data_IF_226512781051
#
_entry.id   IF_226512781051
#
_cell.length_a   1.000
_cell.length_b   1.000
_cell.length_c   1.000
_cell.angle_alpha   90.00
_cell.angle_beta   90.00
_cell.angle_gamma   90.00
#
_symmetry.space_group_name_H-M   'P 1'
#
loop_
_entity.id
_entity.type
_entity.pdbx_description
1 polymer ?
#
# COMPACT_ATOMS: atom_id res chain seq x y z
N UNK A 1 15.80 27.24 -23.76
CA UNK A 1 16.36 28.46 -24.34
C UNK A 1 16.04 30.25 -24.65
N UNK A 2 16.01 30.68 -24.15
CA UNK A 2 15.66 32.23 -23.92
C UNK A 2 15.97 32.94 -25.46
N UNK A 3 15.10 33.27 -26.02
CA UNK A 3 16.02 33.81 -27.21
C UNK A 3 16.30 35.62 -26.59
N UNK A 4 17.86 35.34 -27.28
CA UNK A 4 19.00 36.12 -27.12
C UNK A 4 18.76 37.29 -28.06
N UNK A 5 17.63 36.51 -29.25
CA UNK A 5 18.08 38.09 -30.35
C UNK A 5 17.82 39.37 -30.48
N UNK A 6 16.50 39.46 -29.09
CA UNK A 6 16.33 41.02 -29.07
C UNK A 6 17.37 41.69 -27.98
N UNK A 7 18.53 40.74 -27.84
CA UNK A 7 19.66 41.72 -26.40
C UNK A 7 20.49 41.85 -27.86
N UNK A 8 20.92 41.46 -28.88
CA UNK A 8 21.82 41.87 -29.77
C UNK A 8 21.46 42.89 -30.62
N UNK A 9 22.70 43.91 -30.42
CA UNK A 9 22.81 45.01 -31.04
C UNK A 9 22.29 45.09 -32.58
N UNK A 10 21.70 45.55 -34.00
CA UNK A 10 21.13 45.20 -34.98
C UNK A 10 23.16 44.97 -35.76
N UNK A 11 23.70 45.99 -35.57
CA UNK A 11 25.06 46.38 -35.66
C UNK A 11 25.80 44.37 -35.83
N UNK A 12 25.62 44.01 -34.85
CA UNK A 12 26.02 42.42 -35.02
C UNK A 12 25.84 41.65 -35.23
N UNK A 13 24.50 41.35 -35.48
CA UNK A 13 23.06 40.53 -35.50
C UNK A 13 23.78 39.65 -36.73
N UNK A 14 24.83 40.48 -37.35
CA UNK A 14 24.86 39.66 -39.03
C UNK A 14 26.71 38.60 -38.48
N UNK A 15 27.30 38.97 -37.27
CA UNK A 15 28.23 38.60 -37.32
C UNK A 15 28.54 36.52 -36.83
N UNK A 16 28.79 36.04 -37.49
CA UNK A 16 28.75 34.70 -36.91
C UNK A 16 29.65 33.94 -35.80
N UNK A 17 31.16 34.90 -35.52
CA UNK A 17 31.80 34.68 -34.49
C UNK A 17 31.50 35.16 -33.51
N UNK A 18 30.65 36.28 -33.53
CA UNK A 18 29.61 36.98 -31.73
C UNK A 18 28.77 36.09 -31.53
N UNK A 19 27.99 35.65 -32.66
CA UNK A 19 26.51 35.37 -32.72
C UNK A 19 26.92 34.21 -32.08
N UNK A 20 27.54 33.03 -33.01
CA UNK A 20 28.36 31.69 -31.91
C UNK A 20 28.71 31.32 -30.51
N UNK A 21 29.64 32.40 -29.82
CA UNK A 21 29.75 32.89 -28.65
C UNK A 21 28.64 33.00 -27.80
N UNK A 22 27.90 34.08 -27.87
CA UNK A 22 27.05 34.65 -27.20
C UNK A 22 25.49 33.05 -27.31
N UNK A 23 25.49 32.40 -27.86
CA UNK A 23 24.91 31.01 -28.20
C UNK A 23 25.40 30.12 -27.41
N UNK A 24 26.89 30.17 -27.62
CA UNK A 24 27.32 29.21 -26.45
C UNK A 24 27.30 29.61 -25.07
N UNK A 25 27.72 30.81 -24.24
CA UNK A 25 27.34 31.08 -23.23
C UNK A 25 25.96 31.30 -22.94
N UNK A 26 24.96 31.43 -23.80
CA UNK A 26 23.43 31.15 -23.31
C UNK A 26 23.22 29.85 -23.10
N UNK A 27 23.59 28.80 -23.57
CA UNK A 27 23.53 27.11 -23.87
C UNK A 27 23.93 27.17 -22.47
N UNK A 28 25.28 26.76 -22.07
CA UNK A 28 26.18 26.89 -20.87
C UNK A 28 25.52 27.65 -19.74
N UNK A 29 24.39 28.82 -19.51
CA UNK A 29 24.09 29.24 -18.36
C UNK A 29 22.50 28.96 -17.88
N UNK A 30 21.28 28.56 -19.43
CA UNK A 30 20.31 28.45 -19.14
C UNK A 30 19.78 27.08 -18.60
N UNK A 31 18.77 27.49 -17.40
CA UNK A 31 18.80 26.88 -16.41
C UNK A 31 17.07 25.91 -16.63
N UNK A 32 16.54 26.49 -18.04
CA UNK A 32 15.51 25.98 -18.35
C UNK A 32 15.43 24.29 -18.29
N UNK A 33 16.49 24.00 -19.24
CA UNK A 33 16.57 22.01 -19.29
C UNK A 33 16.31 21.74 -18.14
N UNK A 34 17.05 22.01 -17.12
CA UNK A 34 17.36 21.54 -15.41
C UNK A 34 16.23 21.60 -14.96
N UNK A 35 15.56 22.73 -14.70
CA UNK A 35 14.08 23.04 -14.56
C UNK A 35 13.28 21.99 -15.12
N UNK A 36 12.79 21.91 -15.95
CA UNK A 36 12.01 21.19 -17.00
C UNK A 36 12.29 19.40 -16.29
N UNK A 37 13.64 19.13 -16.48
CA UNK A 37 13.97 17.57 -16.18
C UNK A 37 13.65 17.86 -14.53
N UNK A 38 14.49 18.33 -13.59
CA UNK A 38 13.79 18.86 -12.30
C UNK A 38 12.29 18.83 -12.41
N UNK A 39 11.49 19.10 -12.65
CA UNK A 39 10.16 19.46 -12.52
C UNK A 39 9.28 18.21 -13.19
N UNK A 40 9.52 17.63 -14.36
CA UNK A 40 9.13 16.15 -14.71
C UNK A 40 9.66 14.51 -13.87
N UNK A 41 11.05 14.73 -13.63
CA UNK A 41 11.84 13.82 -12.83
C UNK A 41 11.41 13.92 -11.43
N UNK A 42 11.50 14.77 -10.99
CA UNK A 42 11.23 15.47 -9.03
C UNK A 42 10.19 15.95 -8.52
N UNK A 43 9.79 16.53 -9.09
CA UNK A 43 8.34 17.95 -8.58
C UNK A 43 7.15 16.96 -8.97
N UNK A 44 6.82 16.35 -9.79
CA UNK A 44 5.64 16.04 -10.59
C UNK A 44 5.66 14.52 -9.82
N UNK A 45 4.62 14.08 -8.88
CA UNK A 45 4.51 13.17 -8.33
C UNK A 45 4.09 11.90 -9.63
N UNK A 46 3.44 12.62 -10.48
CA UNK A 46 2.72 11.45 -11.54
C UNK A 46 3.75 10.95 -12.54
N UNK A 47 5.02 11.48 -12.40
CA UNK A 47 6.09 11.47 -13.77
C UNK A 47 7.40 11.10 -13.58
N UNK A 48 7.38 11.28 -11.55
CA UNK A 48 8.55 11.41 -10.77
C UNK A 48 8.99 9.93 -10.81
N UNK A 49 10.58 9.70 -11.14
CA UNK A 49 11.02 8.43 -11.22
C UNK A 49 12.35 8.39 -10.30
N UNK A 50 12.64 7.07 -9.98
CA UNK A 50 13.94 6.95 -9.08
C UNK A 50 13.65 7.53 -7.57
N UNK A 51 14.57 8.84 -7.63
CA UNK A 51 15.14 9.79 -6.42
C UNK A 51 14.31 10.32 -6.48
N UNK A 52 13.65 10.62 -7.14
CA UNK A 52 12.28 12.18 -7.18
C UNK A 52 11.40 11.20 -6.34
N UNK A 53 10.78 10.30 -6.83
CA UNK A 53 9.97 9.73 -5.80
C UNK A 53 9.95 8.77 -4.75
N UNK A 54 11.66 8.89 -4.57
CA UNK A 54 11.68 8.54 -3.10
C UNK A 54 11.91 9.70 -2.06
N UNK A 55 12.13 10.64 -2.53
CA UNK A 55 11.68 12.35 -1.69
C UNK A 55 10.50 12.26 -1.58
N UNK A 56 9.46 12.23 -2.45
CA UNK A 56 8.19 11.93 -2.24
C UNK A 56 7.49 10.92 -1.31
N UNK A 57 8.21 9.49 -1.07
CA UNK A 57 7.87 8.85 -0.15
C UNK A 57 8.38 9.03 1.09
N UNK A 58 9.50 10.03 1.39
CA UNK A 58 9.95 10.54 2.59
C UNK A 58 9.27 11.30 3.33
N UNK A 59 8.38 11.97 2.37
CA UNK A 59 7.25 13.19 2.84
C UNK A 59 6.11 12.54 3.27
N UNK A 60 5.52 11.42 2.65
CA UNK A 60 4.60 10.77 2.94
C UNK A 60 4.59 9.75 4.13
N UNK A 61 5.55 9.50 4.43
CA UNK A 61 6.15 8.68 5.48
C UNK A 61 6.16 7.20 4.81
N UNK A 62 6.44 7.00 3.50
CA UNK A 62 6.69 5.64 3.03
C UNK A 62 7.87 5.23 2.26
N UNK A 63 8.20 4.14 2.53
CA UNK A 63 9.38 3.33 1.87
C UNK A 63 9.44 3.04 0.51
N UNK A 64 10.25 2.72 -0.43
CA UNK A 64 10.24 1.87 -1.33
C UNK A 64 10.62 0.36 -0.98
N UNK A 65 11.61 -0.01 -0.14
CA UNK A 65 12.10 -1.33 0.27
C UNK A 65 11.12 -1.44 1.42
N UNK A 66 9.85 -2.81 0.73
CA UNK A 66 9.55 -3.50 2.00
C UNK A 66 9.65 -4.70 2.60
N UNK A 67 9.44 -4.62 4.08
CA UNK A 67 9.64 -5.82 4.33
C UNK A 67 8.57 -6.82 4.24
N UNK A 68 8.06 -7.78 3.47
CA UNK A 68 6.98 -8.41 3.03
C UNK A 68 6.93 -9.35 4.78
N UNK A 69 5.92 -9.57 4.87
CA UNK A 69 5.79 -10.59 6.44
C UNK A 69 5.92 -11.63 5.71
N UNK A 70 6.36 -12.92 6.95
CA UNK A 70 6.49 -14.12 6.51
C UNK A 70 5.54 -14.70 5.73
N UNK A 71 4.99 -15.54 4.86
CA UNK A 71 4.33 -16.50 4.91
C UNK A 71 4.17 -18.05 6.13
N UNK A 72 2.91 -17.90 6.55
CA UNK A 72 2.65 -19.01 7.83
C UNK A 72 3.15 -20.17 7.22
N UNK A 73 3.42 -21.27 8.08
CA UNK A 73 4.18 -22.34 7.48
C UNK A 73 3.40 -23.26 7.79
N UNK A 74 3.15 -24.51 7.44
CA UNK A 74 2.33 -25.78 8.25
C UNK A 74 3.26 -26.23 8.96
N UNK A 75 2.91 -26.33 10.00
CA UNK A 75 3.93 -27.08 11.32
C UNK A 75 3.21 -27.16 12.49
N UNK A 76 3.89 -28.04 13.69
CA UNK A 76 2.91 -28.35 14.95
C UNK A 76 3.37 -27.39 16.26
N UNK A 77 2.08 -27.15 16.83
CA UNK A 77 2.02 -26.19 17.94
C UNK A 77 3.59 -26.07 18.60
N UNK A 78 4.22 -26.92 18.74
CA UNK A 78 5.68 -27.30 19.77
C UNK A 78 6.51 -26.49 18.92
N UNK A 79 6.15 -26.26 17.43
CA UNK A 79 7.75 -25.59 16.65
C UNK A 79 7.22 -24.17 17.12
N UNK A 80 6.27 -24.17 17.26
CA UNK A 80 6.35 -22.31 17.36
C UNK A 80 6.91 -21.45 17.99
N UNK A 81 7.61 -20.57 17.61
CA UNK A 81 8.43 -19.51 18.81
C UNK A 81 7.87 -18.30 19.13
N UNK A 82 6.89 -18.81 19.28
CA UNK A 82 5.87 -17.35 19.63
C UNK A 82 5.48 -16.53 18.37
N UNK A 83 6.28 -16.42 17.11
CA UNK A 83 6.02 -15.74 16.35
C UNK A 83 4.50 -16.05 15.48
N UNK A 84 3.34 -17.08 16.20
CA UNK A 84 2.66 -17.84 15.54
C UNK A 84 2.44 -18.15 14.05
N UNK A 85 3.78 -18.43 14.03
CA UNK A 85 4.50 -18.92 12.62
C UNK A 85 4.10 -20.44 11.75
N UNK A 86 3.27 -21.19 13.01
CA UNK A 86 2.78 -22.32 12.60
C UNK A 86 1.60 -22.57 12.26
N UNK A 87 0.89 -23.26 11.25
CA UNK A 87 -0.58 -23.03 10.84
C UNK A 87 -0.97 -24.71 10.31
N UNK A 88 -2.22 -25.15 10.80
CA UNK A 88 -2.96 -26.40 10.34
C UNK A 88 -2.55 -26.72 9.63
N UNK A 89 -2.50 -28.07 8.98
CA UNK A 89 -3.12 -28.31 7.33
C UNK A 89 -4.08 -27.80 6.79
N UNK A 90 -4.05 -27.71 5.22
CA UNK A 90 -4.37 -27.01 4.48
C UNK A 90 -4.95 -24.74 4.63
N UNK A 91 -4.23 -24.39 5.84
CA UNK A 91 -3.88 -23.15 5.87
C UNK A 91 -2.98 -22.30 5.67
N UNK A 92 -1.54 -23.41 6.16
CA UNK A 92 -0.13 -23.56 5.71
C UNK A 92 0.49 -23.44 4.62
N UNK A 93 1.60 -22.89 4.02
CA UNK A 93 2.39 -23.30 2.70
C UNK A 93 3.53 -24.21 3.37
N UNK A 94 4.47 -25.29 2.34
CA UNK A 94 5.31 -25.81 2.96
C UNK A 94 6.26 -25.21 2.72
N UNK A 95 7.36 -25.31 3.78
CA UNK A 95 8.64 -24.24 4.15
C UNK A 95 9.57 -25.01 3.27
N UNK A 96 9.86 -24.43 2.44
CA UNK A 96 11.12 -24.82 1.32
C UNK A 96 12.57 -24.25 1.11
N UNK A 97 12.89 -24.04 2.21
CA UNK A 97 14.12 -23.78 2.80
C UNK A 97 14.71 -22.49 2.18
N UNK A 98 14.13 -21.45 1.61
CA UNK A 98 14.48 -20.16 1.11
C UNK A 98 14.45 -19.17 1.76
N UNK A 99 15.65 -18.01 1.76
CA UNK A 99 15.00 -16.81 2.54
C UNK A 99 13.62 -16.18 2.80
N UNK A 100 13.76 -16.43 4.49
CA UNK A 100 12.27 -16.11 4.67
C UNK A 100 11.83 -14.68 4.78
N UNK A 101 13.06 -13.79 5.06
CA UNK A 101 12.88 -12.04 4.86
C UNK A 101 13.13 -11.72 3.44
N UNK A 102 12.25 -11.79 2.23
CA UNK A 102 12.87 -11.02 1.66
C UNK A 102 12.34 -9.36 1.26
N UNK A 103 12.87 -8.95 2.01
CA UNK A 103 13.33 -7.13 0.98
C UNK A 103 13.24 -7.04 -0.30
N UNK A 104 11.46 -6.42 -0.34
CA UNK A 104 10.85 -6.31 -1.44
C UNK A 104 11.49 -4.96 -1.80
N UNK A 105 11.97 -4.35 -3.06
CA UNK A 105 12.16 -3.04 -3.66
C UNK A 105 10.95 -2.97 -4.55
N UNK A 106 10.31 -1.84 -4.46
CA UNK A 106 9.18 -1.85 -5.28
C UNK A 106 9.22 -1.27 -6.42
N UNK A 107 9.15 -1.19 -7.65
CA UNK A 107 9.10 -0.57 -8.87
C UNK A 107 8.41 0.72 -8.66
N UNK A 108 8.88 1.48 -9.75
CA UNK A 108 8.26 2.99 -9.25
C UNK A 108 6.94 3.25 -9.67
N UNK A 109 6.17 2.19 -10.19
CA UNK A 109 4.62 2.44 -10.73
C UNK A 109 4.39 1.75 -9.37
N UNK A 110 4.27 0.78 -8.31
CA UNK A 110 4.14 0.17 -7.12
C UNK A 110 3.88 1.25 -6.03
N UNK A 111 5.78 1.70 -5.99
CA UNK A 111 5.65 2.48 -4.85
C UNK A 111 4.77 4.04 -5.41
N UNK A 112 4.59 4.28 -6.38
CA UNK A 112 3.62 5.66 -6.63
C UNK A 112 2.37 5.37 -6.24
N UNK A 113 1.72 4.34 -6.42
CA UNK A 113 0.70 3.64 -6.11
C UNK A 113 0.22 3.82 -4.11
N UNK A 114 1.65 3.66 -4.01
CA UNK A 114 1.59 3.62 -2.57
C UNK A 114 1.93 5.31 -1.72
N UNK A 115 2.75 5.85 -2.41
CA UNK A 115 2.74 7.11 -2.46
C UNK A 115 1.22 8.09 -2.33
N UNK A 116 0.73 7.95 -3.21
CA UNK A 116 -0.85 8.33 -3.48
C UNK A 116 -1.69 7.36 -2.58
N UNK A 117 -1.64 6.46 -1.92
CA UNK A 117 -2.20 5.85 -1.09
C UNK A 117 -2.11 6.38 0.12
N UNK A 118 -0.89 6.27 0.99
CA UNK A 118 -0.19 7.14 2.22
C UNK A 118 -0.54 8.43 1.76
N UNK A 119 -0.40 9.95 1.15
CA UNK A 119 -1.04 11.16 1.01
C UNK A 119 -2.45 10.75 0.87
N UNK A 120 -3.46 10.39 0.44
CA UNK A 120 -4.64 9.75 0.69
C UNK A 120 -4.75 9.58 2.21
N UNK A 121 -4.41 8.54 2.61
CA UNK A 121 -4.51 8.74 3.91
C UNK A 121 -4.55 9.52 5.16
N UNK A 122 -3.05 10.16 4.89
CA UNK A 122 -2.95 11.22 5.84
C UNK A 122 -3.47 12.44 5.83
N UNK A 123 -4.42 13.10 4.78
CA UNK A 123 -5.30 13.60 4.51
C UNK A 123 -6.71 13.43 4.81
N UNK A 124 -6.82 12.15 4.64
CA UNK A 124 -8.21 10.97 4.78
C UNK A 124 -8.72 11.92 6.39
N UNK A 125 -10.04 12.03 6.77
CA UNK A 125 -10.88 12.42 8.31
C UNK A 125 -10.41 10.91 9.16
N UNK A 126 -9.99 9.84 8.19
CA UNK A 126 -10.08 8.91 9.26
C UNK A 126 -11.08 7.88 9.05
N UNK A 127 -12.87 8.29 8.83
CA UNK A 127 -13.93 7.65 8.25
C UNK A 127 -13.56 6.04 7.49
N UNK A 128 -14.53 5.62 8.26
CA UNK A 128 -14.53 4.36 7.66
C UNK A 128 -14.92 4.49 6.12
N UNK A 129 -16.23 5.34 5.99
CA UNK A 129 -16.08 5.68 4.04
C UNK A 129 -15.44 5.75 3.31
N UNK A 130 -14.50 7.35 4.65
CA UNK A 130 -13.43 7.79 3.09
C UNK A 130 -12.01 6.55 3.45
N UNK A 131 -11.99 5.91 4.50
CA UNK A 131 -11.15 4.90 3.97
C UNK A 131 -11.66 3.45 2.96
N UNK A 132 -12.68 3.48 3.35
CA UNK A 132 -13.22 2.50 2.02
C UNK A 132 -13.26 3.12 0.33
N UNK A 133 -13.65 4.35 0.30
CA UNK A 133 -12.78 5.06 -0.99
C UNK A 133 -11.64 5.21 -1.41
N UNK A 134 -10.32 5.19 -0.31
CA UNK A 134 -9.63 4.92 -0.58
C UNK A 134 -9.35 3.23 -1.01
N UNK A 135 -9.55 2.39 -0.41
CA UNK A 135 -9.02 1.33 -0.43
C UNK A 135 -9.73 0.85 -1.89
N UNK A 136 -11.08 0.88 -2.35
CA UNK A 136 -11.58 1.01 -3.68
C UNK A 136 -10.93 1.77 -4.83
N UNK A 137 -10.25 2.83 -4.62
CA UNK A 137 -9.08 3.58 -5.45
C UNK A 137 -8.10 2.77 -6.15
N UNK A 138 -7.33 2.59 -4.81
CA UNK A 138 -6.18 2.16 -4.69
C UNK A 138 -5.72 0.32 -5.28
N UNK A 139 -7.12 -0.19 -4.57
CA UNK A 139 -7.00 -1.66 -5.05
C UNK A 139 -8.08 -2.26 -5.94
N UNK A 140 -9.57 -1.11 -6.12
CA UNK A 140 -10.27 -1.65 -6.53
C UNK A 140 -9.86 -1.60 -8.10
N UNK A 141 -10.89 -2.29 -9.11
CA UNK A 141 -10.79 -2.65 -10.46
C UNK A 141 -10.38 -3.23 -11.10
N UNK A 142 -11.44 -3.91 -12.58
CA UNK A 142 -11.40 -5.42 -13.22
C UNK A 142 -12.30 -6.39 -12.41
N UNK A 143 -13.37 -6.10 -11.25
CA UNK A 143 -13.81 -7.00 -10.87
C UNK A 143 -13.24 -6.87 -9.50
N UNK A 144 -12.27 -6.65 -8.48
CA UNK A 144 -11.42 -6.49 -7.07
C UNK A 144 -12.42 -5.56 -6.52
N UNK A 145 -13.09 -5.60 -5.58
CA UNK A 145 -13.74 -5.19 -4.05
C UNK A 145 -12.98 -5.35 -3.10
N UNK A 146 -12.56 -4.08 -2.32
CA UNK A 146 -12.09 -4.11 -1.60
C UNK A 146 -12.49 -3.15 -0.26
N UNK A 147 -13.60 -3.57 0.95
CA UNK A 147 -13.65 -2.46 1.78
C UNK A 147 -13.14 -2.99 3.31
N UNK A 148 -13.97 -2.09 4.00
CA UNK A 148 -13.63 -2.51 5.81
C UNK A 148 -15.22 -2.41 6.36
N UNK A 149 -15.23 -3.91 6.90
CA UNK A 149 -16.86 -3.93 7.54
C UNK A 149 -16.25 -3.73 9.09
N UNK A 150 -16.88 -2.90 9.86
CA UNK A 150 -16.93 -3.15 11.56
C UNK A 150 -16.95 -4.92 11.98
N UNK A 151 -15.86 -5.41 12.24
CA UNK A 151 -15.77 -6.72 12.59
C UNK A 151 -17.07 -7.57 13.64
N UNK A 152 -17.74 -8.42 12.77
CA UNK A 152 -18.49 -9.00 13.63
C UNK A 152 -18.26 -9.57 14.87
N UNK A 153 -18.98 -9.25 15.92
CA UNK A 153 -18.73 -9.44 17.42
C UNK A 153 -18.33 -10.73 17.56
N UNK A 154 -16.89 -10.78 18.03
CA UNK A 154 -16.56 -11.67 18.45
C UNK A 154 -17.45 -13.12 19.24
N UNK A 155 -18.73 -12.54 18.77
CA UNK A 155 -20.21 -13.56 19.50
C UNK A 155 -20.40 -14.61 18.59
N UNK A 156 -20.08 -14.37 17.56
CA UNK A 156 -20.53 -14.96 16.19
C UNK A 156 -19.21 -16.48 15.86
N UNK A 157 -19.68 -17.64 15.99
CA UNK A 157 -18.99 -18.80 16.21
C UNK A 157 -19.45 -19.83 15.28
N UNK A 158 -18.79 -21.13 14.83
CA UNK A 158 -19.45 -22.04 14.24
C UNK A 158 -20.11 -23.16 14.84
N UNK A 159 -20.95 -23.22 14.98
CA UNK A 159 -22.44 -23.88 15.66
C UNK A 159 -23.39 -24.31 14.72
N UNK A 160 -24.30 -25.06 15.72
CA UNK A 160 -25.42 -25.20 14.95
C UNK A 160 -26.38 -24.40 15.46
N UNK A 161 -27.67 -24.40 14.41
CA UNK A 161 -28.67 -23.11 14.76
C UNK A 161 -29.37 -23.56 15.89
N UNK A 162 -29.28 -24.38 16.91
CA UNK A 162 -29.99 -24.50 17.85
C UNK A 162 -29.19 -24.23 19.14
N UNK A 163 -27.85 -23.71 18.85
CA UNK A 163 -26.78 -22.84 19.98
C UNK A 163 -27.40 -21.16 20.05
N UNK A 164 -28.62 -20.96 19.21
CA UNK A 164 -28.75 -19.24 19.02
C UNK A 164 -28.84 -18.75 20.62
N UNK A 165 -28.24 -17.74 20.97
CA UNK A 165 -28.80 -16.94 21.47
C UNK A 165 -29.22 -15.93 21.56
N UNK A 166 -29.76 -14.77 22.50
CA UNK A 166 -30.88 -13.56 21.79
C UNK A 166 -30.01 -12.69 21.23
N UNK A 167 -28.53 -12.75 21.32
CA UNK A 167 -27.69 -12.01 20.85
C UNK A 167 -26.39 -12.24 19.45
N UNK A 168 -26.29 -14.09 19.05
CA UNK A 168 -25.27 -14.83 19.48
C UNK A 168 -25.67 -15.55 18.09
N UNK A 169 -25.25 -15.71 17.01
CA UNK A 169 -25.44 -16.61 16.07
C UNK A 169 -24.63 -17.69 15.43
N UNK A 170 -24.71 -18.96 14.91
CA UNK A 170 -24.53 -19.52 15.04
C UNK A 170 -23.70 -19.51 13.24
N UNK A 171 -22.34 -19.36 13.05
CA UNK A 171 -22.37 -19.26 11.50
C UNK A 171 -22.05 -20.44 10.83
N UNK A 172 -21.97 -20.21 9.08
CA UNK A 172 -21.84 -21.92 8.66
C UNK A 172 -20.11 -21.99 8.44
N UNK A 173 -19.87 -23.56 7.99
CA UNK A 173 -18.19 -24.01 7.73
C UNK A 173 -17.66 -23.26 7.18
N UNK A 174 -17.59 -22.31 6.79
CA UNK A 174 -16.81 -21.46 5.82
C UNK A 174 -16.75 -19.83 6.31
N UNK A 175 -17.66 -18.91 7.53
CA UNK A 175 -17.46 -18.35 7.68
C UNK A 175 -17.48 -17.80 9.66
N UNK A 176 -17.78 -18.83 10.31
CA UNK A 176 -17.15 -18.92 11.61
C UNK A 176 -15.92 -18.92 12.10
N UNK A 177 -15.72 -18.78 13.48
CA UNK A 177 -14.60 -18.79 14.15
C UNK A 177 -14.90 -20.22 14.83
N UNK A 178 -13.80 -20.90 15.17
CA UNK A 178 -13.63 -22.47 16.01
C UNK A 178 -13.73 -21.61 17.59
N UNK A 179 -14.78 -22.26 17.77
CA UNK A 179 -14.79 -22.19 19.74
C UNK A 179 -13.45 -22.01 20.26
N UNK A 180 -12.82 -21.23 21.38
CA UNK A 180 -11.76 -21.60 21.95
C UNK A 180 -11.94 -20.75 23.41
N UNK A 181 -11.59 -20.85 24.19
CA UNK A 181 -11.56 -20.80 26.07
C UNK A 181 -10.58 -19.24 25.70
N UNK A 182 -9.69 -19.54 24.43
CA UNK A 182 -8.69 -18.21 23.96
C UNK A 182 -9.48 -16.99 23.48
N UNK A 183 -10.87 -17.45 22.55
CA UNK A 183 -11.56 -16.91 22.36
C UNK A 183 -12.40 -15.54 22.72
N UNK A 184 -12.40 -15.61 23.92
CA UNK A 184 -13.11 -15.04 25.31
C UNK A 184 -11.98 -14.09 25.43
N UNK A 185 -10.53 -13.98 24.95
CA UNK A 185 -9.71 -12.89 25.24
C UNK A 185 -9.99 -11.52 24.78
N UNK A 186 -11.08 -11.10 25.19
CA UNK A 186 -11.04 -9.60 25.02
C UNK A 186 -10.89 -8.54 24.13
N UNK A 187 -11.32 -8.91 22.91
CA UNK A 187 -11.30 -8.48 21.79
C UNK A 187 -11.99 -7.23 21.76
N UNK A 188 -11.18 -5.65 22.25
CA UNK A 188 -11.42 -4.64 22.27
C UNK A 188 -11.96 -3.98 20.94
N UNK A 189 -12.45 -4.72 19.94
CA UNK A 189 -12.79 -4.10 18.79
C UNK A 189 -11.98 -4.89 17.62
N UNK A 190 -12.85 -5.46 16.21
CA UNK A 190 -12.15 -6.02 15.60
C UNK A 190 -12.53 -5.30 14.30
N UNK A 191 -11.54 -4.94 13.18
CA UNK A 191 -11.76 -4.53 12.13
C UNK A 191 -11.41 -5.89 10.93
N UNK A 192 -12.59 -5.97 9.88
CA UNK A 192 -12.46 -6.85 9.06
C UNK A 192 -12.23 -6.27 7.51
N UNK A 193 -11.45 -6.66 6.77
CA UNK A 193 -11.07 -6.35 5.58
C UNK A 193 -11.21 -7.45 4.55
N UNK A 194 -12.91 -7.12 3.99
CA UNK A 194 -13.33 -7.99 3.31
C UNK A 194 -12.41 -7.45 1.80
N UNK A 195 -12.01 -8.83 0.88
CA UNK A 195 -11.80 -9.00 -0.24
C UNK A 195 -12.42 -9.80 -0.77
N UNK A 196 -12.90 -10.07 -2.50
CA UNK A 196 -13.17 -10.79 -3.47
C UNK A 196 -12.06 -11.46 -4.38
N UNK A 197 -10.53 -11.38 -3.89
CA UNK A 197 -9.45 -12.20 -4.83
C UNK A 197 -8.30 -12.28 -3.98
N UNK A 198 -7.49 -13.17 -4.98
CA UNK A 198 -6.47 -13.72 -3.64
C UNK A 198 -5.32 -12.73 -3.13
N UNK A 199 -5.23 -12.01 -2.43
CA UNK A 199 -4.25 -11.47 -2.01
C UNK A 199 -2.99 -11.97 -2.17
N UNK A 200 -2.39 -11.23 -2.90
CA UNK A 200 -0.25 -11.59 -2.92
C UNK A 200 -0.17 -10.76 -1.59
N UNK A 201 1.02 -11.67 -0.96
CA UNK A 201 1.61 -11.70 0.18
C UNK A 201 2.49 -9.89 -0.28
N UNK A 202 2.29 -9.41 -1.62
CA UNK A 202 2.93 -8.18 -1.76
C UNK A 202 1.85 -6.81 -1.34
N UNK A 203 0.77 -7.50 -1.81
CA UNK A 203 -0.59 -6.29 -1.67
C UNK A 203 -1.57 -6.25 -0.37
N UNK A 204 -0.95 -7.42 0.64
CA UNK A 204 -1.06 -7.71 1.98
C UNK A 204 -0.48 -6.70 2.78
N UNK A 205 1.33 -6.11 2.42
CA UNK A 205 2.17 -4.93 2.74
C UNK A 205 1.95 -3.94 2.10
N UNK A 206 1.63 -4.10 0.68
CA UNK A 206 1.28 -2.69 0.45
C UNK A 206 -0.32 -1.65 1.63
N UNK A 207 -1.29 -2.83 1.54
CA UNK A 207 -2.08 -2.14 2.30
C UNK A 207 -1.85 -2.13 4.03
N UNK A 208 -0.88 -2.54 4.29
CA UNK A 208 -0.75 -2.39 5.90
C UNK A 208 0.34 -1.20 5.86
N UNK A 209 1.46 -1.16 4.93
CA UNK A 209 2.52 0.02 5.24
C UNK A 209 1.31 1.04 4.24
N UNK A 210 0.69 0.78 4.04
CA UNK A 210 0.11 2.42 3.04
C UNK A 210 -0.97 2.85 4.14
N UNK A 211 -1.13 2.73 5.36
CA UNK A 211 -1.96 3.09 6.52
C UNK A 211 -3.12 3.86 6.19
N UNK A 212 -3.36 3.44 4.98
CA UNK A 212 -5.14 3.75 3.98
C UNK A 212 -5.97 3.45 5.16
N UNK A 213 -5.61 1.88 6.52
CA UNK A 213 -6.10 1.47 7.39
C UNK A 213 -6.22 2.29 8.77
N UNK A 214 -7.32 2.56 9.35
CA UNK A 214 -6.59 3.11 10.91
C UNK A 214 -6.30 2.19 11.29
N UNK A 215 -5.35 2.37 12.56
CA UNK A 215 -4.64 1.58 13.44
C UNK A 215 -5.39 1.93 14.81
N UNK A 216 -6.02 1.45 15.28
CA UNK A 216 -6.57 1.66 16.64
C UNK A 216 -6.27 1.23 17.45
N UNK A 217 -5.59 1.26 18.59
CA UNK A 217 -5.13 0.89 20.06
C UNK A 217 -5.99 -0.24 20.21
N UNK A 218 -5.62 -1.31 20.43
CA UNK A 218 -6.30 -2.49 21.02
C UNK A 218 -7.55 -3.45 19.87
N UNK A 219 -7.35 -2.33 18.15
CA UNK A 219 -8.09 -4.05 17.18
C UNK A 219 -7.47 -3.97 16.76
N UNK A 220 -7.69 -5.40 16.59
CA UNK A 220 -7.54 -6.71 15.79
C UNK A 220 -8.07 -6.30 14.22
N UNK A 221 -6.99 -6.56 13.25
CA UNK A 221 -7.38 -6.60 11.89
C UNK A 221 -7.12 -8.11 11.44
N UNK A 222 -8.53 -8.65 10.85
CA UNK A 222 -8.90 -9.65 10.31
C UNK A 222 -8.96 -9.62 8.83
N UNK A 223 -8.67 -10.16 7.88
CA UNK A 223 -8.82 -10.63 6.37
C UNK A 223 -9.85 -11.47 5.96
N UNK A 224 -10.95 -11.05 5.26
CA UNK A 224 -11.91 -12.14 5.08
C UNK A 224 -12.56 -11.80 3.52
N UNK A 225 -12.04 -13.72 2.83
CA UNK A 225 -12.63 -13.72 1.49
C UNK A 225 -13.94 -13.56 1.27
N UNK A 226 -14.50 -12.51 0.82
CA UNK A 226 -16.13 -12.36 0.57
C UNK A 226 -16.60 -13.14 -1.27
N UNK A 227 -17.49 -13.77 -1.07
CA UNK A 227 -17.65 -14.03 -2.44
C UNK A 227 -19.21 -13.39 -2.90
N UNK A 228 -18.49 -12.47 -4.39
CA UNK A 228 -19.43 -11.50 -4.51
C UNK A 228 -20.03 -12.26 -5.68
N UNK A 229 -21.41 -12.33 -5.94
CA UNK A 229 -22.25 -13.22 -6.69
C UNK A 229 -22.05 -12.57 -8.06
#
# INVERSE_FOLDING_TARGET
MIDIRETILAQYANSPALTGIIGYFNAAIDPQNLIETFQQRVWNPLTATGWGLDVWGRIVGAQRVQKVSQPQFIGFDEADDGTNSARPFEDGVFYTGKSITENYALTDEAFRRLIFAKAAANISNGSIAQSNAILMRLFGGDDKVIYLSEGTPADDYLGFTEAHGPTKGPQTFENGIFFGDSSLGSANGTMTICHNWDLSPLDVTLIHQSGALPRPAGVHILYQRVYIP
#
